data_IF_782396415708
#
_entry.id   IF_782396415708
#
_cell.length_a   1.000
_cell.length_b   1.000
_cell.length_c   1.000
_cell.angle_alpha   90.00
_cell.angle_beta   90.00
_cell.angle_gamma   90.00
#
_symmetry.space_group_name_H-M   'P 1'
#
loop_
_entity.id
_entity.type
_entity.pdbx_description
1 polymer ?
#
# COMPACT_ATOMS: atom_id res chain seq x y z
N UNK A 1 -17.23 -20.06 6.82
CA UNK A 1 -16.07 -20.53 7.96
C UNK A 1 -14.79 -20.12 7.80
N UNK A 2 -13.94 -19.69 8.53
CA UNK A 2 -12.81 -19.52 8.80
C UNK A 2 -12.32 -20.89 8.76
N UNK A 3 -11.15 -20.77 7.47
CA UNK A 3 -10.46 -21.64 7.65
C UNK A 3 -9.06 -21.52 8.11
N UNK A 4 -8.61 -22.14 9.17
CA UNK A 4 -7.82 -21.92 10.35
C UNK A 4 -6.85 -23.09 9.86
N UNK A 5 -5.29 -22.57 9.35
CA UNK A 5 -4.32 -23.12 8.98
C UNK A 5 -3.09 -23.36 10.60
N UNK A 6 -4.11 -24.88 10.85
CA UNK A 6 -3.02 -25.28 12.36
C UNK A 6 -1.67 -25.79 12.47
N UNK A 7 -0.78 -25.54 10.86
CA UNK A 7 0.55 -25.94 10.84
C UNK A 7 1.49 -24.68 10.96
N UNK A 8 0.66 -23.32 10.96
CA UNK A 8 1.41 -22.42 11.08
C UNK A 8 0.90 -20.85 9.73
N UNK A 9 1.20 -20.31 10.25
CA UNK A 9 1.04 -18.63 8.92
C UNK A 9 -0.08 -18.19 10.13
N UNK A 10 0.34 -16.79 9.88
CA UNK A 10 -0.48 -16.00 10.78
C UNK A 10 -2.08 -15.62 9.78
N UNK A 11 -2.98 -15.21 10.47
CA UNK A 11 -4.65 -14.98 9.89
C UNK A 11 -4.10 -13.88 9.17
N UNK A 12 -5.23 -13.81 7.75
CA UNK A 12 -4.73 -12.78 6.93
C UNK A 12 -5.31 -11.08 7.75
N UNK A 13 -5.64 -10.18 7.09
CA UNK A 13 -5.71 -8.95 7.55
C UNK A 13 -6.51 -8.42 6.33
N UNK A 14 -7.58 -7.78 7.20
CA UNK A 14 -8.64 -6.91 6.52
C UNK A 14 -8.78 -5.70 7.00
N UNK A 15 -8.67 -4.39 6.11
CA UNK A 15 -8.51 -2.93 6.53
C UNK A 15 -10.38 -2.91 6.28
N UNK A 16 -10.75 -1.99 7.38
CA UNK A 16 -12.13 -1.49 7.15
C UNK A 16 -12.23 -0.03 5.65
N UNK A 17 -13.07 -0.35 5.17
CA UNK A 17 -12.99 0.43 3.95
C UNK A 17 -13.56 2.32 4.83
N UNK A 18 -12.70 3.20 3.88
CA UNK A 18 -13.20 4.48 4.33
C UNK A 18 -14.01 4.87 3.14
N UNK A 19 -15.50 5.04 3.66
CA UNK A 19 -16.04 5.51 2.61
C UNK A 19 -16.06 6.83 2.15
N UNK A 20 -15.88 7.97 3.01
CA UNK A 20 -15.97 8.84 2.24
C UNK A 20 -14.58 8.85 1.41
N UNK A 21 -13.46 8.96 1.92
CA UNK A 21 -12.06 8.71 1.38
C UNK A 21 -12.39 8.04 0.20
N UNK A 22 -12.88 6.84 -0.10
CA UNK A 22 -13.66 6.18 -1.36
C UNK A 22 -14.29 6.95 -1.86
N UNK A 23 -15.07 7.77 -1.79
CA UNK A 23 -16.55 8.08 -2.64
C UNK A 23 -15.44 9.61 -3.35
N UNK A 24 -14.75 10.48 -2.55
CA UNK A 24 -13.97 11.33 -2.97
C UNK A 24 -12.92 11.34 -4.21
N UNK A 25 -12.11 9.92 -3.91
CA UNK A 25 -11.65 9.59 -4.97
C UNK A 25 -11.83 9.12 -6.54
N UNK A 26 -13.21 8.54 -5.78
CA UNK A 26 -14.37 7.92 -7.19
C UNK A 26 -14.70 8.98 -7.96
N UNK A 27 -14.94 10.09 -7.23
CA UNK A 27 -15.65 11.51 -7.92
C UNK A 27 -14.76 12.49 -8.85
N UNK A 28 -12.95 12.04 -8.59
CA UNK A 28 -12.13 12.30 -9.37
C UNK A 28 -11.66 13.58 -8.32
N UNK A 29 -11.96 14.13 -7.35
CA UNK A 29 -10.99 14.98 -6.68
C UNK A 29 -10.06 14.78 -6.65
N UNK A 30 -8.92 16.05 -6.65
CA UNK A 30 -7.46 15.81 -6.80
C UNK A 30 -7.35 15.21 -5.48
N UNK A 31 -5.91 13.97 -5.75
CA UNK A 31 -5.53 13.21 -4.78
C UNK A 31 -4.63 13.71 -3.37
N UNK A 32 -3.92 15.13 -3.60
CA UNK A 32 -3.43 16.21 -2.64
C UNK A 32 -4.85 16.31 -1.98
N UNK A 33 -6.02 16.66 -2.34
CA UNK A 33 -6.90 17.05 -1.00
C UNK A 33 -7.56 16.08 -0.51
N UNK A 34 -7.89 14.56 -0.94
CA UNK A 34 -7.88 13.31 -0.56
C UNK A 34 -7.06 13.27 0.73
N UNK A 35 -6.16 13.38 0.60
CA UNK A 35 -4.79 13.35 1.64
C UNK A 35 -5.31 14.05 2.56
N UNK A 36 -5.24 15.35 2.25
CA UNK A 36 -5.63 16.55 3.47
C UNK A 36 -6.17 16.31 4.37
N UNK A 37 -7.07 15.84 3.70
CA UNK A 37 -8.85 15.59 4.75
C UNK A 37 -8.57 14.41 5.22
N UNK A 38 -8.17 13.30 4.33
CA UNK A 38 -8.15 11.79 5.02
C UNK A 38 -6.69 11.55 5.24
N UNK A 39 -5.63 11.79 6.05
CA UNK A 39 -4.29 11.85 6.52
C UNK A 39 -4.06 10.35 6.60
N UNK A 40 -4.81 9.26 7.00
CA UNK A 40 -4.64 8.34 7.19
C UNK A 40 -4.96 7.25 6.22
N UNK A 41 -5.56 7.74 4.76
CA UNK A 41 -6.30 6.67 3.61
C UNK A 41 -4.87 6.83 3.29
N UNK A 42 -4.48 5.60 2.75
CA UNK A 42 -3.13 4.73 2.10
C UNK A 42 -3.29 5.52 0.72
N UNK A 43 -4.56 4.94 -0.20
CA UNK A 43 -4.74 5.01 -1.25
C UNK A 43 -4.53 6.12 -2.06
N UNK A 44 -4.90 7.72 -1.35
CA UNK A 44 -4.49 9.16 -1.88
C UNK A 44 -2.94 8.69 -1.91
N UNK A 45 -2.23 9.06 -0.63
CA UNK A 45 -0.54 8.78 -1.28
C UNK A 45 -0.11 7.70 -1.80
N UNK A 46 -0.52 7.13 -2.35
CA UNK A 46 0.05 5.79 -3.31
C UNK A 46 -0.63 6.61 -4.72
N UNK A 47 -1.93 7.32 -4.80
CA UNK A 47 -1.90 8.26 -6.29
C UNK A 47 -0.77 8.98 -6.12
N UNK A 48 -0.92 10.02 -5.06
CA UNK A 48 0.43 11.15 -5.42
C UNK A 48 2.32 10.54 -5.93
N UNK A 49 2.05 9.44 -5.41
CA UNK A 49 3.09 8.37 -5.60
C UNK A 49 3.66 7.93 -6.98
N UNK A 50 2.23 7.83 -7.26
CA UNK A 50 2.37 6.86 -8.80
C UNK A 50 2.42 7.81 -9.92
N UNK A 51 1.54 9.00 -9.33
CA UNK A 51 1.55 10.41 -10.58
C UNK A 51 3.03 10.78 -10.68
N UNK A 52 3.75 11.36 -9.41
CA UNK A 52 5.05 11.59 -9.17
C UNK A 52 6.48 10.60 -9.88
N UNK A 53 5.91 9.79 -9.63
CA UNK A 53 6.81 8.50 -10.08
C UNK A 53 6.91 8.19 -11.54
N UNK A 54 5.42 8.52 -12.51
CA UNK A 54 5.25 8.67 -13.56
C UNK A 54 5.53 9.90 -14.58
N UNK A 55 5.95 11.15 -13.71
CA UNK A 55 6.73 12.34 -14.41
C UNK A 55 7.98 12.17 -13.67
N UNK A 56 8.78 11.34 -13.35
CA UNK A 56 10.15 11.28 -13.86
C UNK A 56 10.48 12.13 -12.30
N UNK A 57 9.91 11.84 -11.11
CA UNK A 57 10.17 12.47 -9.27
C UNK A 57 10.12 11.58 -8.49
N UNK A 58 11.75 10.43 -8.75
CA UNK A 58 11.18 9.14 -8.09
C UNK A 58 11.51 10.07 -6.39
N UNK A 59 12.03 11.20 -6.13
CA UNK A 59 12.46 11.51 -4.87
C UNK A 59 10.82 11.48 -4.16
N UNK A 60 10.09 12.68 -5.29
CA UNK A 60 9.10 12.77 -4.08
C UNK A 60 8.02 11.72 -4.13
N UNK A 61 8.34 10.75 -5.28
CA UNK A 61 7.39 9.58 -5.27
C UNK A 61 7.71 8.43 -3.81
N UNK A 62 8.76 8.74 -3.74
CA UNK A 62 9.36 7.97 -2.20
C UNK A 62 9.09 8.72 -1.13
N UNK A 63 8.53 9.98 -1.11
CA UNK A 63 8.66 10.66 0.25
C UNK A 63 6.59 10.09 0.42
N UNK A 64 6.16 10.22 -0.83
CA UNK A 64 4.66 10.18 -0.84
C UNK A 64 4.37 8.18 -0.55
N UNK A 65 4.84 7.85 -1.09
CA UNK A 65 4.88 6.64 -0.95
C UNK A 65 5.34 6.32 0.06
N UNK A 66 6.28 6.58 0.94
CA UNK A 66 6.16 6.46 2.57
C UNK A 66 5.45 6.32 3.53
N UNK A 67 4.83 7.96 3.27
CA UNK A 67 3.62 8.45 3.96
C UNK A 67 2.61 7.40 4.05
N UNK A 68 2.49 6.88 3.06
CA UNK A 68 0.88 6.01 2.57
C UNK A 68 1.22 4.41 2.97
N UNK A 69 2.68 4.13 2.86
CA UNK A 69 3.19 2.82 3.50
C UNK A 69 2.92 2.77 5.06
N UNK A 70 3.69 3.85 5.76
CA UNK A 70 3.52 4.28 7.28
C UNK A 70 1.87 3.92 7.54
N UNK A 71 0.69 5.08 6.94
CA UNK A 71 -0.35 4.81 7.25
C UNK A 71 -0.66 3.82 7.37
N UNK A 72 -0.76 2.89 6.28
CA UNK A 72 -0.87 1.76 6.06
C UNK A 72 -1.13 0.78 7.09
N UNK A 73 0.43 0.74 8.05
CA UNK A 73 1.13 -0.19 9.15
C UNK A 73 0.68 0.03 10.04
N UNK A 74 -0.02 1.55 10.78
CA UNK A 74 -1.21 1.63 11.44
C UNK A 74 -1.90 1.13 11.43
N UNK A 75 -2.60 0.96 10.15
CA UNK A 75 -4.28 1.25 10.07
C UNK A 75 -4.38 -0.52 10.20
N UNK A 76 -3.37 -1.26 9.89
CA UNK A 76 -3.13 -2.76 9.72
C UNK A 76 -2.84 -3.50 11.30
N UNK A 77 -2.13 -2.71 11.96
CA UNK A 77 -1.94 -2.89 13.58
C UNK A 77 -3.14 -2.65 14.49
N UNK A 78 -3.97 -1.60 13.73
CA UNK A 78 -5.28 -1.49 14.36
C UNK A 78 -6.14 -2.56 14.06
N UNK A 79 -5.98 -3.41 13.27
CA UNK A 79 -7.04 -4.45 12.32
C UNK A 79 -6.16 -5.84 13.19
N UNK A 80 -5.29 -6.15 13.93
CA UNK A 80 -4.80 -6.96 14.52
C UNK A 80 -3.91 -7.76 13.52
N UNK A 81 -3.02 -7.02 12.92
CA UNK A 81 -1.77 -7.40 12.31
C UNK A 81 -0.81 -6.87 13.30
N UNK A 82 0.07 -8.39 13.10
CA UNK A 82 1.37 -8.67 14.21
C UNK A 82 2.55 -8.78 13.68
N UNK A 83 3.25 -7.86 12.39
CA UNK A 83 3.89 -7.73 11.26
C UNK A 83 4.15 -8.61 10.64
N UNK A 84 3.62 -9.97 10.26
CA UNK A 84 3.35 -10.55 9.22
C UNK A 84 2.06 -11.17 8.60
N UNK A 85 2.35 -11.95 7.74
CA UNK A 85 0.83 -12.76 7.33
C UNK A 85 0.12 -11.80 6.22
N UNK A 86 -0.98 -12.34 5.63
CA UNK A 86 -1.13 -12.11 4.27
C UNK A 86 -2.23 -10.95 4.49
N UNK A 87 -1.89 -9.58 3.54
CA UNK A 87 -2.68 -8.14 3.77
C UNK A 87 -3.07 -8.67 1.68
N UNK A 88 -4.55 -9.53 1.77
CA UNK A 88 -5.03 -9.67 0.16
C UNK A 88 -5.58 -8.80 -0.27
N UNK A 89 -4.72 -8.87 -1.59
CA UNK A 89 -5.12 -7.71 -2.53
C UNK A 89 -6.68 -8.29 -3.26
N UNK A 90 -7.28 -8.96 -2.80
CA UNK A 90 -8.88 -9.16 -3.04
C UNK A 90 -9.34 -8.40 -2.67
N UNK A 91 -9.53 -8.18 -1.11
CA UNK A 91 -9.90 -6.92 -0.58
C UNK A 91 -9.25 -5.83 -1.11
N UNK A 92 -10.55 -4.84 -1.48
CA UNK A 92 -10.31 -3.76 -2.27
C UNK A 92 -9.52 -2.63 -1.18
N UNK A 93 -10.50 -2.84 0.37
CA UNK A 93 -9.67 -1.78 1.07
C UNK A 93 -8.20 -2.23 1.31
N UNK A 94 -7.56 -3.49 0.76
CA UNK A 94 -5.96 -3.52 1.08
C UNK A 94 -5.10 -2.73 0.13
N UNK A 95 -6.10 -2.16 -0.90
CA UNK A 95 -4.92 -2.27 -2.41
C UNK A 95 -4.09 -0.81 -1.98
N UNK A 96 -4.82 -0.03 -1.16
CA UNK A 96 -4.39 1.52 -1.52
C UNK A 96 -2.59 0.95 -0.36
N UNK A 97 -2.31 0.46 0.39
CA UNK A 97 -1.32 -0.28 1.51
C UNK A 97 -0.50 -0.75 0.31
N UNK A 98 -0.99 -1.58 0.01
CA UNK A 98 -0.27 -2.18 -1.16
C UNK A 98 0.22 -1.72 -2.53
N UNK A 99 -0.51 -0.69 -3.10
CA UNK A 99 -0.23 0.12 -4.08
C UNK A 99 1.35 1.12 -3.42
N UNK A 100 0.68 1.34 -2.31
CA UNK A 100 1.70 2.46 -1.55
C UNK A 100 3.36 1.83 -1.28
N UNK A 101 3.34 0.19 -1.05
CA UNK A 101 4.55 -0.47 -0.48
C UNK A 101 5.39 -0.67 -1.60
N UNK A 102 4.31 -0.77 -3.31
CA UNK A 102 4.52 -1.38 -4.19
C UNK A 102 5.78 0.11 -4.63
N UNK A 103 5.05 1.37 -4.52
CA UNK A 103 5.84 2.84 -5.03
C UNK A 103 6.91 2.63 -4.43
N UNK A 104 7.15 2.68 -2.90
CA UNK A 104 8.37 2.79 -2.44
C UNK A 104 9.46 1.95 -2.89
N UNK A 105 9.07 0.40 -2.99
CA UNK A 105 9.97 -0.45 -3.92
C UNK A 105 10.51 0.23 -4.83
N UNK A 106 9.58 0.80 -5.68
CA UNK A 106 9.84 1.44 -7.33
C UNK A 106 11.03 2.16 -6.75
N UNK A 107 10.50 3.50 -6.20
CA UNK A 107 11.10 4.72 -6.03
C UNK A 107 12.16 4.64 -5.42
N UNK A 108 12.11 3.94 -4.37
CA UNK A 108 13.86 3.40 -3.83
C UNK A 108 14.57 2.91 -4.67
N UNK A 109 14.25 1.97 -5.53
CA UNK A 109 15.00 1.46 -6.81
C UNK A 109 16.00 2.43 -7.23
N UNK A 110 14.97 3.52 -7.79
CA UNK A 110 15.15 4.61 -8.52
C UNK A 110 16.08 5.15 -8.25
N UNK A 111 15.89 6.21 -7.27
CA UNK A 111 16.85 6.33 -6.33
C UNK A 111 18.21 5.70 -5.94
N UNK A 112 18.97 4.76 -5.51
CA UNK A 112 19.71 3.92 -5.61
C UNK A 112 19.62 3.40 -4.10
N UNK A 113 18.80 3.27 -3.83
CA UNK A 113 18.40 2.45 -2.76
C UNK A 113 18.10 0.90 -2.20
N UNK A 114 18.66 0.10 -2.93
CA UNK A 114 18.69 -1.22 -3.51
C UNK A 114 18.46 -1.89 -2.29
N UNK A 115 18.58 -1.55 -1.15
CA UNK A 115 18.14 -2.79 -0.04
C UNK A 115 16.98 -2.64 0.09
N UNK A 116 16.68 -1.43 0.12
CA UNK A 116 14.78 -1.23 0.65
C UNK A 116 14.49 -1.37 -0.58
N UNK A 117 14.74 -1.13 -1.71
CA UNK A 117 14.19 -1.56 -3.14
C UNK A 117 13.76 -3.34 -2.59
N UNK A 118 14.55 -4.00 -2.33
CA UNK A 118 14.27 -5.49 -2.31
C UNK A 118 13.61 -5.89 -0.88
N UNK A 119 13.72 -5.10 -0.04
CA UNK A 119 13.10 -5.38 1.48
C UNK A 119 11.19 -5.04 0.75
N UNK A 120 11.35 -4.01 0.22
CA UNK A 120 9.84 -3.68 -0.08
C UNK A 120 8.96 -5.00 -0.97
N UNK A 121 10.08 -4.82 -1.98
CA UNK A 121 9.47 -5.77 -3.34
C UNK A 121 9.41 -7.15 -2.72
N UNK A 122 9.90 -8.02 -1.41
CA UNK A 122 9.96 -9.17 -0.73
C UNK A 122 8.80 -9.03 0.34
N UNK A 123 8.49 -8.06 1.00
CA UNK A 123 7.32 -7.36 1.63
C UNK A 123 6.05 -7.68 1.23
N UNK A 124 5.88 -7.16 -0.10
CA UNK A 124 4.98 -7.16 -1.24
C UNK A 124 4.31 -9.03 -1.53
N UNK A 125 5.40 -9.07 -1.89
CA UNK A 125 5.15 -10.95 -2.33
C UNK A 125 4.77 -11.87 -1.19
N UNK A 126 5.12 -11.15 0.24
CA UNK A 126 4.18 -11.96 1.11
C UNK A 126 3.55 -11.86 1.62
N UNK A 127 2.83 -10.49 1.37
CA UNK A 127 1.38 -9.77 1.63
C UNK A 127 0.38 -10.19 1.10
N UNK A 128 1.08 -10.56 -0.33
CA UNK A 128 -0.02 -11.02 -1.41
C UNK A 128 0.80 -11.56 -3.07
N UNK A 129 0.83 -12.20 -3.24
CA UNK A 129 1.35 -13.04 -4.53
C UNK A 129 0.56 -11.95 -6.12
N UNK A 130 -0.68 -11.73 -5.10
CA UNK A 130 -1.67 -11.53 -6.73
C UNK A 130 -0.96 -9.84 -6.43
N UNK A 131 -0.99 -9.12 -5.33
CA UNK A 131 -0.54 -7.92 -5.34
C UNK A 131 0.63 -7.72 -6.32
N UNK A 132 1.95 -8.51 -6.18
CA UNK A 132 3.40 -8.23 -6.64
C UNK A 132 2.76 -9.04 -8.57
N UNK A 133 2.44 -9.12 -8.05
CA UNK A 133 1.74 -9.78 -10.12
C UNK A 133 0.95 -9.07 -10.78
N UNK A 134 0.20 -8.05 -10.16
CA UNK A 134 -0.99 -7.27 -10.45
C UNK A 134 -0.17 -5.87 -10.96
N UNK A 135 0.76 -5.62 -9.89
CA UNK A 135 1.17 -3.90 -9.55
C UNK A 135 2.80 -3.99 -10.23
N UNK A 136 3.26 -5.52 -10.53
CA UNK A 136 4.26 -5.68 -11.66
C UNK A 136 4.01 -5.41 -13.15
N UNK A 137 2.93 -5.61 -13.26
CA UNK A 137 2.72 -5.15 -15.14
C UNK A 137 2.49 -3.79 -15.47
N UNK A 138 2.59 -2.75 -14.36
CA UNK A 138 2.28 -1.34 -15.12
C UNK A 138 3.45 -0.80 -15.56
#
# INVERSE_FOLDING_TARGET
MEHRNLLGGPPATYLLPDAEADAAMAAGEAPEKVAARFPAYSAAWAALAERAYAQGDPVTAYAYARTGYHRGLDQLRRAGWKGHGPVPWEHEPNRGFLRALHMLGASAGAIGEDDEAERCAQFLRDSSATAAAELSTE
#
